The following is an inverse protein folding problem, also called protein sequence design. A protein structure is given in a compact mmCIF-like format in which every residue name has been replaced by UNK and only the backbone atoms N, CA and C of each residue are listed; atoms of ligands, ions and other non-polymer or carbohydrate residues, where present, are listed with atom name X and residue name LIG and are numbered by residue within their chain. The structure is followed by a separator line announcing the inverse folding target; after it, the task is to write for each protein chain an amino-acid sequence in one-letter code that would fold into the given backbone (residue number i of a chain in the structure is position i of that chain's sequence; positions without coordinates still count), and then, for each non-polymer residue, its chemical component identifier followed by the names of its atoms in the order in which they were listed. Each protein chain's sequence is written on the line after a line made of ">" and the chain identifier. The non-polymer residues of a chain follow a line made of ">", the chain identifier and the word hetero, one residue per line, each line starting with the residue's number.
data_IF_312621248521
#
_entry.id   IF_312621248521
#
_cell.length_a   1.000
_cell.length_b   1.000
_cell.length_c   1.000
_cell.angle_alpha   90.00
_cell.angle_beta   90.00
_cell.angle_gamma   90.00
#
_symmetry.space_group_name_H-M   'P 1'
#
loop_
_entity.id
_entity.type
_entity.pdbx_description
1 polymer ?
#
# COMPACT_ATOMS: atom_id res chain seq x y z
N UNK A 1 -1.65 0.38 20.73
CA UNK A 1 -1.99 1.81 20.70
C UNK A 1 -2.44 2.21 20.84
N UNK A 2 -3.36 3.02 18.86
CA UNK A 2 -4.35 4.09 19.24
C UNK A 2 -5.71 3.50 19.80
N UNK A 3 -6.07 2.49 19.42
CA UNK A 3 -7.50 2.01 19.96
C UNK A 3 -7.34 2.07 21.82
N UNK A 4 -6.76 2.33 22.25
CA UNK A 4 -6.11 2.42 24.01
C UNK A 4 -6.06 3.81 24.47
N UNK A 5 -5.56 4.86 23.14
CA UNK A 5 -5.47 6.27 23.17
C UNK A 5 -6.94 6.87 23.03
N UNK A 6 -8.07 6.12 21.82
CA UNK A 6 -9.37 6.27 22.00
C UNK A 6 -9.98 6.24 23.59
N UNK A 7 -9.77 4.65 23.80
CA UNK A 7 -10.69 4.93 25.02
C UNK A 7 -10.30 5.86 26.36
N UNK A 8 -8.88 6.35 26.45
CA UNK A 8 -8.46 6.75 27.29
C UNK A 8 -9.19 8.36 26.87
N UNK A 9 -9.39 8.90 25.47
CA UNK A 9 -9.47 10.17 25.45
C UNK A 9 -11.12 10.21 25.40
N UNK A 10 -11.89 9.18 25.38
CA UNK A 10 -13.27 9.20 25.69
C UNK A 10 -13.50 9.10 27.29
N UNK A 11 -12.91 8.75 27.79
CA UNK A 11 -13.10 8.27 29.60
C UNK A 11 -12.74 9.71 30.44
N UNK A 12 -11.29 9.96 29.83
CA UNK A 12 -10.76 11.73 30.28
C UNK A 12 -12.25 12.65 30.20
N UNK A 13 -12.41 12.82 28.59
CA UNK A 13 -13.93 13.61 28.76
C UNK A 13 -14.60 13.67 29.51
N UNK A 14 -15.07 12.21 29.68
CA UNK A 14 -16.54 11.84 30.78
C UNK A 14 -15.86 12.12 31.77
N UNK A 15 -14.86 12.02 33.02
CA UNK A 15 -14.29 12.18 33.74
C UNK A 15 -14.24 13.24 34.00
N UNK A 16 -13.91 14.66 33.09
CA UNK A 16 -13.61 16.01 33.19
C UNK A 16 -15.13 15.96 33.66
N UNK A 17 -16.30 15.82 33.11
CA UNK A 17 -17.61 16.01 33.05
C UNK A 17 -18.15 17.14 31.78
N UNK A 18 -17.11 17.30 30.91
CA UNK A 18 -17.75 17.77 29.66
C UNK A 18 -18.92 17.30 28.86
N UNK A 19 -19.93 18.35 28.76
CA UNK A 19 -21.22 17.84 28.52
C UNK A 19 -20.74 18.24 26.81
N UNK A 20 -21.38 16.99 26.45
CA UNK A 20 -20.84 16.42 24.84
C UNK A 20 -22.76 16.94 23.83
N UNK A 21 -22.91 17.41 22.87
CA UNK A 21 -24.15 17.97 22.04
C UNK A 21 -24.45 16.66 20.71
N UNK A 22 -23.25 15.63 20.68
CA UNK A 22 -23.39 14.65 19.60
C UNK A 22 -22.65 13.53 20.62
N UNK A 23 -22.89 12.36 20.06
CA UNK A 23 -22.97 10.84 20.30
C UNK A 23 -21.59 10.71 19.63
N UNK A 24 -20.37 10.38 20.37
CA UNK A 24 -19.66 10.06 19.81
C UNK A 24 -19.53 8.14 19.91
N UNK A 25 -19.17 7.30 18.90
CA UNK A 25 -19.27 5.88 18.50
C UNK A 25 -17.95 5.59 18.43
N UNK A 26 -17.30 4.71 19.09
CA UNK A 26 -15.73 3.98 18.95
C UNK A 26 -16.48 2.47 18.59
N UNK A 27 -15.63 2.16 16.90
CA UNK A 27 -15.74 1.01 16.28
C UNK A 27 -14.77 0.37 16.08
N UNK A 28 -14.21 -0.90 16.67
CA UNK A 28 -13.04 -1.86 16.72
C UNK A 28 -13.57 -2.78 15.80
N UNK A 29 -13.14 -2.65 14.92
CA UNK A 29 -12.61 -3.86 13.66
C UNK A 29 -11.78 -5.15 14.34
N UNK A 30 -11.87 -6.04 13.17
CA UNK A 30 -10.82 -7.43 13.55
C UNK A 30 -10.56 -8.05 12.02
N UNK A 31 -10.60 -7.09 11.02
CA UNK A 31 -10.13 -7.72 9.76
C UNK A 31 -9.39 -6.48 9.01
N UNK A 32 -9.16 -5.25 9.41
CA UNK A 32 -8.79 -4.79 8.17
C UNK A 32 -7.57 -4.79 7.65
N UNK A 33 -6.71 -5.66 8.29
CA UNK A 33 -5.07 -6.15 7.44
C UNK A 33 -5.82 -7.39 6.64
N UNK A 34 -6.88 -8.17 6.36
CA UNK A 34 -7.86 -9.16 5.64
C UNK A 34 -8.84 -8.43 4.58
N UNK A 35 -8.62 -6.90 4.41
CA UNK A 35 -10.13 -6.51 3.04
C UNK A 35 -10.64 -5.93 3.92
N UNK A 36 -11.13 -5.95 5.64
CA UNK A 36 -12.17 -5.37 6.17
C UNK A 36 -13.56 -5.66 5.99
N UNK A 37 -13.72 -7.00 5.75
CA UNK A 37 -15.23 -7.93 5.48
C UNK A 37 -16.48 -7.33 7.07
N UNK A 38 -15.35 -7.13 7.91
CA UNK A 38 -15.91 -6.97 9.18
C UNK A 38 -17.05 -5.33 9.32
N UNK A 39 -15.92 -4.59 8.43
CA UNK A 39 -16.44 -2.97 7.81
C UNK A 39 -17.88 -2.92 7.05
N UNK A 40 -17.54 -3.92 6.04
CA UNK A 40 -18.91 -4.72 5.08
C UNK A 40 -20.11 -4.63 5.98
N UNK A 41 -19.88 -5.89 6.63
CA UNK A 41 -20.98 -6.65 7.53
C UNK A 41 -21.50 -5.67 8.72
N UNK A 42 -20.64 -4.56 8.80
CA UNK A 42 -20.95 -2.77 9.96
C UNK A 42 -21.87 -2.59 8.88
N UNK A 43 -21.44 -1.88 8.50
CA UNK A 43 -22.61 -1.10 7.29
C UNK A 43 -23.58 -1.76 6.62
N UNK A 44 -23.72 -2.83 6.45
CA UNK A 44 -24.41 -3.50 5.99
C UNK A 44 -26.36 -3.69 7.55
N UNK A 45 -25.18 -3.62 8.73
CA UNK A 45 -26.34 -3.30 9.76
C UNK A 45 -26.70 -2.57 10.32
N UNK A 46 -25.59 -1.40 10.68
CA UNK A 46 -25.47 -0.25 11.11
C UNK A 46 -25.57 1.06 10.33
N UNK A 47 -26.50 2.08 10.47
CA UNK A 47 -25.84 3.20 9.83
C UNK A 47 -24.25 4.06 10.43
N UNK A 48 -23.66 4.33 9.79
CA UNK A 48 -22.19 4.88 9.55
C UNK A 48 -22.55 6.57 10.84
N UNK A 49 -21.65 6.93 11.05
CA UNK A 49 -21.97 8.29 11.56
C UNK A 49 -21.39 9.04 10.52
N UNK A 50 -22.20 10.72 10.13
CA UNK A 50 -21.96 11.39 8.78
C UNK A 50 -20.15 11.71 9.48
N UNK A 51 -19.73 12.19 10.39
CA UNK A 51 -17.77 11.98 10.33
C UNK A 51 -17.45 11.11 11.23
N UNK A 52 -16.27 10.36 10.61
CA UNK A 52 -15.37 8.88 10.94
C UNK A 52 -14.10 9.48 10.74
N UNK A 53 -13.52 9.22 11.27
CA UNK A 53 -11.87 9.13 11.69
C UNK A 53 -11.28 7.88 11.97
N UNK A 54 -10.05 7.21 11.33
CA UNK A 54 -9.21 6.33 12.03
C UNK A 54 -8.26 6.91 13.02
N UNK A 55 -7.66 6.47 13.96
CA UNK A 55 -6.26 6.47 14.63
C UNK A 55 -5.44 5.67 14.31
N UNK A 56 -5.31 5.12 12.91
CA UNK A 56 -4.41 4.33 12.56
C UNK A 56 -4.05 4.81 11.48
N UNK A 57 -3.17 5.64 11.19
CA UNK A 57 -2.35 6.46 10.40
C UNK A 57 -1.27 7.79 10.64
N UNK A 58 -1.32 7.88 9.63
CA UNK A 58 -0.01 9.28 9.63
C UNK A 58 -0.85 10.88 10.28
N UNK A 59 0.03 11.54 11.49
CA UNK A 59 -0.59 12.82 11.62
C UNK A 59 0.49 14.08 10.33
N UNK A 60 -0.30 14.56 10.03
CA UNK A 60 -1.17 15.45 10.39
C UNK A 60 -2.55 15.33 10.25
N UNK A 61 -2.84 14.56 9.16
CA UNK A 61 -4.11 14.08 8.51
C UNK A 61 -3.95 13.02 7.05
N UNK A 62 -4.51 12.38 7.10
CA UNK A 62 -4.51 11.17 5.76
C UNK A 62 -6.18 11.60 5.57
N UNK A 63 -6.29 12.21 3.95
CA UNK A 63 -7.35 12.49 3.40
C UNK A 63 -7.64 11.90 2.19
N UNK A 64 -6.49 11.55 1.78
CA UNK A 64 -6.26 10.66 0.17
C UNK A 64 -5.46 9.13 0.45
N UNK A 65 -6.53 8.12 0.35
CA UNK A 65 -6.02 6.84 -0.35
C UNK A 65 -5.69 6.83 -1.26
N UNK A 66 -4.74 5.90 -2.09
CA UNK A 66 -4.63 6.10 -3.46
C UNK A 66 -5.24 4.52 -4.21
N UNK A 67 -5.68 4.82 -5.23
CA UNK A 67 -6.57 3.66 -5.40
C UNK A 67 -5.94 2.31 -5.94
N UNK A 68 -5.57 1.22 -5.73
CA UNK A 68 -5.31 -0.46 -5.60
C UNK A 68 -5.76 -0.80 -6.55
N UNK A 69 -4.80 -2.12 -7.38
CA UNK A 69 -5.01 -2.98 -8.40
C UNK A 69 -4.30 -3.90 -7.83
N UNK A 70 -4.58 -5.51 -7.57
CA UNK A 70 -3.97 -6.27 -7.28
C UNK A 70 -4.34 -7.56 -8.50
N UNK A 71 -2.79 -8.05 -9.18
CA UNK A 71 -3.70 -8.14 -10.69
C UNK A 71 -2.82 -9.88 -10.31
N UNK A 72 -3.54 -10.62 -10.57
CA UNK A 72 -2.84 -12.46 -11.06
C UNK A 72 -2.30 -12.30 -12.82
N UNK A 73 -1.40 -12.74 -13.01
CA UNK A 73 -1.03 -12.30 -14.73
C UNK A 73 -0.22 -13.96 -14.24
N UNK A 74 -0.74 -14.54 -15.95
CA UNK A 74 -0.07 -16.17 -16.15
C UNK A 74 0.16 -16.41 -17.72
N UNK A 75 1.53 -17.08 -18.17
CA UNK A 75 1.62 -17.30 -19.20
C UNK A 75 2.46 -18.88 -19.40
N UNK A 76 2.66 -19.44 -20.12
CA UNK A 76 3.43 -20.66 -20.62
C UNK A 76 4.36 -20.70 -20.88
N UNK A 77 5.24 -21.29 -20.65
CA UNK A 77 6.62 -20.24 -21.17
C UNK A 77 7.89 -21.42 -21.69
N UNK A 78 8.90 -21.29 -22.38
CA UNK A 78 9.25 -22.10 -23.19
C UNK A 78 10.87 -22.13 -22.52
N UNK A 79 11.11 -21.15 -21.78
CA UNK A 79 12.50 -20.59 -21.00
C UNK A 79 12.92 -21.68 -20.19
N UNK A 80 14.32 -22.23 -20.49
CA UNK A 80 14.75 -23.21 -19.47
C UNK A 80 14.63 -22.95 -18.07
N UNK A 81 13.37 -22.71 -17.49
CA UNK A 81 13.70 -22.78 -16.13
C UNK A 81 12.46 -23.74 -15.92
N UNK A 82 13.29 -25.08 -14.70
CA UNK A 82 11.99 -26.26 -14.06
C UNK A 82 11.39 -25.28 -13.44
N UNK A 83 12.09 -24.34 -12.42
CA UNK A 83 11.55 -24.09 -11.10
C UNK A 83 11.62 -22.88 -11.27
N UNK A 84 11.14 -21.33 -10.16
CA UNK A 84 11.53 -20.31 -10.09
C UNK A 84 10.11 -19.69 -9.08
N UNK A 85 10.78 -19.09 -8.13
CA UNK A 85 10.24 -18.36 -6.92
C UNK A 85 10.71 -17.43 -6.48
N UNK A 86 9.90 -16.41 -6.40
CA UNK A 86 10.24 -14.79 -5.78
C UNK A 86 9.04 -14.42 -5.19
N UNK A 87 9.58 -13.17 -3.92
CA UNK A 87 7.89 -12.88 -3.12
C UNK A 87 7.49 -13.62 -2.54
N UNK A 88 7.17 -13.10 -1.17
CA UNK A 88 6.16 -13.76 -0.27
C UNK A 88 5.12 -12.97 0.12
N UNK A 89 5.40 -11.53 0.19
CA UNK A 89 3.84 -10.84 -0.05
C UNK A 89 3.30 -10.29 -0.93
N UNK A 90 2.28 -9.67 -1.03
CA UNK A 90 1.46 -9.25 -2.26
C UNK A 90 2.12 -7.64 -2.94
N UNK A 91 2.04 -6.79 -1.47
CA UNK A 91 2.28 -5.75 -0.99
C UNK A 91 3.61 -5.31 -0.80
N UNK A 92 4.52 -6.24 -1.37
CA UNK A 92 6.00 -6.09 -1.28
C UNK A 92 6.97 -6.12 -2.77
N UNK A 93 7.96 -5.23 -2.34
CA UNK A 93 9.42 -5.46 -3.12
C UNK A 93 9.83 -6.95 -3.20
N UNK A 94 10.23 -7.87 -3.70
CA UNK A 94 10.71 -9.05 -3.30
C UNK A 94 11.93 -8.68 -3.43
N UNK A 95 12.76 -8.89 -1.93
CA UNK A 95 13.72 -9.15 -1.82
C UNK A 95 15.05 -10.39 -2.55
N UNK A 96 14.44 -11.42 -2.57
CA UNK A 96 14.76 -12.57 -3.16
C UNK A 96 14.05 -13.19 -4.37
N UNK A 97 14.84 -13.32 -5.19
CA UNK A 97 14.25 -14.61 -6.40
C UNK A 97 15.56 -15.68 -6.81
N UNK A 98 15.01 -16.82 -6.71
CA UNK A 98 15.37 -18.33 -6.95
C UNK A 98 14.91 -18.58 -8.49
N UNK A 99 15.80 -19.35 -9.63
CA UNK A 99 15.25 -20.13 -10.19
C UNK A 99 16.66 -21.67 -9.97
N UNK A 100 15.77 -22.40 -10.91
CA UNK A 100 16.16 -23.56 -11.06
C UNK A 100 16.42 -23.87 -12.79
N UNK A 101 17.26 -24.02 -13.54
CA UNK A 101 17.46 -24.36 -14.75
C UNK A 101 17.73 -25.42 -15.19
N UNK A 102 17.16 -25.65 -16.47
CA UNK A 102 17.36 -26.92 -17.28
C UNK A 102 18.91 -26.86 -18.00
N UNK A 103 19.27 -25.59 -18.28
CA UNK A 103 20.17 -26.07 -18.78
C UNK A 103 21.11 -24.23 -18.38
N UNK A 104 22.50 -24.21 -17.99
CA UNK A 104 22.79 -22.71 -17.61
C UNK A 104 22.94 -21.88 -18.77
N UNK A 105 22.92 -20.53 -18.58
CA UNK A 105 22.72 -19.18 -19.35
C UNK A 105 23.88 -19.10 -20.04
N UNK A 106 24.31 -18.72 -21.45
CA UNK A 106 25.68 -18.26 -21.66
C UNK A 106 26.13 -16.88 -21.24
N UNK A 107 25.93 -16.84 -20.42
CA UNK A 107 26.48 -15.20 -19.86
C UNK A 107 27.45 -15.18 -18.82
N UNK A 108 27.71 -13.99 -18.18
CA UNK A 108 28.47 -13.95 -16.68
C UNK A 108 27.99 -14.63 -15.86
N UNK A 109 28.09 -15.22 -14.92
CA UNK A 109 28.10 -15.62 -13.71
C UNK A 109 28.26 -14.41 -12.48
N UNK A 110 29.56 -13.98 -12.97
CA UNK A 110 29.96 -12.89 -12.20
C UNK A 110 29.21 -11.62 -12.21
N UNK A 111 28.09 -11.41 -12.01
CA UNK A 111 27.10 -9.98 -11.79
C UNK A 111 26.79 -9.63 -9.99
N UNK A 112 26.89 -8.40 -10.23
CA UNK A 112 26.44 -7.49 -8.77
C UNK A 112 24.71 -8.33 -8.17
N UNK A 113 24.84 -8.74 -7.02
CA UNK A 113 23.47 -9.36 -6.81
C UNK A 113 23.05 -10.76 -6.78
N UNK A 114 24.17 -11.33 -7.48
CA UNK A 114 23.49 -12.57 -8.20
C UNK A 114 24.75 -13.57 -7.84
N UNK A 115 23.99 -14.54 -7.25
CA UNK A 115 24.73 -15.98 -6.69
C UNK A 115 24.49 -16.79 -7.78
N UNK A 116 25.36 -17.53 -8.10
CA UNK A 116 24.88 -19.28 -9.25
C UNK A 116 25.85 -20.63 -8.65
N UNK A 117 25.28 -21.30 -8.22
CA UNK A 117 25.50 -22.77 -7.68
C UNK A 117 25.01 -23.49 -8.74
N UNK A 118 25.85 -24.19 -9.77
CA UNK A 118 25.70 -25.20 -10.75
C UNK A 118 24.03 -24.57 -11.82
N UNK A 119 22.88 -25.00 -11.79
CA UNK A 119 22.09 -24.81 -12.47
C UNK A 119 20.81 -24.02 -11.59
N UNK A 120 21.46 -23.26 -10.06
CA UNK A 120 20.39 -22.49 -9.46
C UNK A 120 20.87 -21.03 -9.18
N UNK A 121 19.97 -19.89 -9.78
CA UNK A 121 20.43 -18.76 -10.05
C UNK A 121 19.51 -17.78 -8.77
N UNK A 122 20.04 -16.85 -7.96
CA UNK A 122 19.71 -16.63 -7.14
C UNK A 122 19.93 -15.05 -7.21
N UNK A 123 19.19 -14.02 -7.07
CA UNK A 123 19.57 -12.64 -7.15
C UNK A 123 18.79 -12.18 -5.52
N UNK A 124 19.76 -11.67 -5.35
CA UNK A 124 19.45 -10.68 -3.58
C UNK A 124 19.10 -9.25 -3.79
N UNK A 125 17.93 -8.79 -3.91
CA UNK A 125 17.64 -7.15 -3.77
C UNK A 125 17.53 -6.47 -2.57
N UNK A 126 16.38 -5.81 -2.51
CA UNK A 126 16.27 -4.85 -1.25
C UNK A 126 14.83 -4.73 -1.42
N UNK A 127 14.18 -5.17 -0.30
CA UNK A 127 12.50 -5.26 0.12
C UNK A 127 12.23 -3.67 0.23
N UNK A 128 10.87 -3.11 -0.05
CA UNK A 128 10.36 -2.08 0.09
C UNK A 128 9.13 -2.49 0.26
N UNK A 129 7.91 -1.36 0.59
CA UNK A 129 6.71 -1.40 1.03
C UNK A 129 6.02 -1.34 -0.89
N UNK A 130 4.81 -1.70 -1.46
CA UNK A 130 4.70 -1.45 -2.92
C UNK A 130 4.28 -0.30 -2.90
N UNK A 131 4.00 0.74 -1.69
CA UNK A 131 3.58 2.14 -2.47
C UNK A 131 4.38 3.24 -1.94
N UNK A 132 5.96 2.28 -1.98
CA UNK A 132 7.38 3.33 -2.10
C UNK A 132 8.13 2.04 -2.59
N UNK A 133 8.19 1.67 -3.92
CA UNK A 133 8.87 0.29 -4.25
C UNK A 133 10.35 1.26 -5.03
N UNK A 134 10.53 2.57 -4.86
CA UNK A 134 11.68 3.40 -5.57
C UNK A 134 12.90 3.54 -4.41
N UNK A 135 12.32 2.63 -2.90
CA UNK A 135 13.22 2.05 -2.08
C UNK A 135 13.65 0.87 -2.36
N UNK A 136 13.23 0.40 -3.02
CA UNK A 136 13.91 -1.04 -3.07
C UNK A 136 14.41 -1.61 -4.37
N UNK A 137 15.12 -3.08 -4.66
CA UNK A 137 15.40 -3.37 -5.52
C UNK A 137 15.13 -4.99 -5.92
N UNK A 138 14.10 -4.87 -7.24
CA UNK A 138 13.56 -5.92 -7.42
C UNK A 138 14.18 -7.16 -7.79
N UNK A 139 14.05 -8.27 -6.56
CA UNK A 139 14.56 -9.61 -7.03
C UNK A 139 14.21 -10.08 -8.72
N UNK A 140 12.91 -10.13 -8.55
CA UNK A 140 12.18 -10.63 -9.76
C UNK A 140 12.92 -10.13 -11.36
N UNK A 141 12.95 -8.90 -11.15
CA UNK A 141 13.05 -8.01 -12.26
C UNK A 141 14.65 -8.41 -12.48
N UNK A 142 15.66 -8.41 -11.25
CA UNK A 142 17.15 -8.48 -11.37
C UNK A 142 17.54 -9.71 -11.93
N UNK A 143 16.77 -10.58 -11.59
CA UNK A 143 17.08 -12.50 -11.57
C UNK A 143 17.01 -12.00 -13.09
N UNK A 144 15.34 -11.81 -13.94
CA UNK A 144 15.10 -11.69 -15.27
C UNK A 144 16.37 -10.92 -16.24
N UNK A 145 16.48 -9.57 -15.63
CA UNK A 145 17.84 -9.15 -16.28
C UNK A 145 18.78 -10.06 -16.80
N UNK A 146 19.77 -10.80 -15.55
CA UNK A 146 20.94 -11.80 -15.58
C UNK A 146 19.95 -12.47 -16.19
N UNK A 147 19.08 -13.20 -17.07
CA UNK A 147 18.59 -14.42 -17.59
C UNK A 147 18.81 -14.16 -18.88
N UNK A 148 17.89 -12.39 -19.27
CA UNK A 148 17.07 -12.23 -20.46
C UNK A 148 18.47 -11.90 -21.29
N UNK A 149 19.88 -12.17 -20.79
CA UNK A 149 20.96 -11.76 -21.52
C UNK A 149 21.66 -12.92 -22.82
N UNK A 150 20.72 -14.24 -21.87
CA UNK A 150 20.95 -15.49 -23.19
C UNK A 150 19.32 -15.30 -24.07
N UNK A 151 19.32 -15.18 -24.93
CA UNK A 151 18.36 -15.46 -26.20
C UNK A 151 17.45 -16.99 -25.54
N UNK A 152 17.67 -17.67 -24.80
CA UNK A 152 17.21 -18.67 -24.88
C UNK A 152 15.65 -17.90 -23.89
N UNK A 153 16.02 -16.76 -22.80
CA UNK A 153 15.35 -16.91 -21.87
C UNK A 153 14.33 -15.93 -22.61
N UNK A 154 13.54 -15.95 -23.49
CA UNK A 154 12.25 -14.86 -24.23
C UNK A 154 11.31 -14.62 -23.42
N UNK A 155 10.81 -15.49 -22.73
CA UNK A 155 9.41 -14.95 -21.94
C UNK A 155 10.40 -14.39 -20.16
N UNK A 156 11.06 -14.26 -20.19
CA UNK A 156 12.18 -13.38 -18.85
C UNK A 156 12.30 -12.04 -19.76
N UNK A 157 12.72 -12.25 -21.31
CA UNK A 157 12.56 -10.35 -21.99
C UNK A 157 11.44 -9.88 -22.01
N UNK A 158 10.37 -11.07 -22.50
CA UNK A 158 9.02 -10.52 -22.79
C UNK A 158 8.76 -9.72 -20.81
N UNK A 159 9.04 -10.54 -20.15
CA UNK A 159 8.68 -10.09 -18.62
C UNK A 159 9.19 -8.54 -18.50
N UNK A 160 10.80 -8.60 -18.86
CA UNK A 160 10.88 -7.18 -18.58
C UNK A 160 11.11 -6.01 -19.35
N UNK A 161 9.86 -6.01 -20.92
CA UNK A 161 9.08 -5.05 -21.67
C UNK A 161 7.94 -4.99 -20.73
N UNK A 162 7.19 -5.11 -19.69
CA UNK A 162 6.38 -4.76 -18.93
C UNK A 162 6.62 -4.30 -17.49
N UNK A 163 7.51 -4.71 -17.42
CA UNK A 163 8.15 -4.34 -15.70
C UNK A 163 9.96 -3.98 -15.92
N UNK A 164 10.31 -3.47 -16.75
CA UNK A 164 11.71 -2.98 -16.36
C UNK A 164 12.54 -2.54 -15.49
N UNK A 165 13.57 -3.29 -15.05
CA UNK A 165 14.54 -3.26 -13.53
C UNK A 165 14.56 -1.58 -13.42
N UNK A 166 14.28 -1.68 -12.10
CA UNK A 166 14.68 -0.16 -11.68
C UNK A 166 13.44 0.78 -11.56
N UNK A 167 11.71 0.29 -12.94
CA UNK A 167 11.04 1.02 -13.11
C UNK A 167 10.14 0.90 -12.13
N UNK A 168 9.20 1.58 -11.44
CA UNK A 168 8.23 1.11 -10.42
C UNK A 168 7.04 2.26 -10.88
N UNK A 169 7.19 2.92 -11.98
CA UNK A 169 6.04 3.97 -12.40
C UNK A 169 4.80 3.57 -12.88
N UNK A 170 5.13 2.52 -13.34
CA UNK A 170 3.72 1.17 -14.77
C UNK A 170 4.22 2.25 -16.33
N UNK A 171 5.71 2.78 -16.52
CA UNK A 171 5.61 2.87 -17.83
C UNK A 171 6.04 1.86 -18.75
N UNK A 172 6.38 0.73 -18.56
CA UNK A 172 6.38 -0.45 -19.39
C UNK A 172 4.85 -1.55 -19.27
N UNK A 173 4.30 -0.81 -18.34
CA UNK A 173 2.54 -1.21 -18.70
C UNK A 173 2.18 -0.09 -19.57
N UNK A 174 2.54 1.28 -19.53
CA UNK A 174 1.97 1.95 -20.20
C UNK A 174 0.95 2.83 -19.71
N UNK A 175 0.78 2.66 -18.42
CA UNK A 175 0.32 3.62 -17.52
C UNK A 175 0.56 4.25 -16.39
N UNK A 176 1.78 5.07 -16.68
CA UNK A 176 2.52 5.58 -15.93
C UNK A 176 1.51 7.36 -15.93
N UNK A 177 0.81 7.23 -14.64
CA UNK A 177 0.05 9.21 -14.62
C UNK A 177 0.55 9.37 -13.33
N UNK A 178 0.13 10.50 -12.90
CA UNK A 178 0.96 11.46 -11.65
C UNK A 178 -0.02 12.76 -11.40
N UNK A 179 -0.52 13.06 -10.70
CA UNK A 179 -1.16 14.14 -10.34
C UNK A 179 -0.52 15.21 -9.13
N UNK A 180 -0.85 16.44 -8.89
CA UNK A 180 -0.35 17.32 -7.93
C UNK A 180 -0.66 17.11 -6.31
N UNK A 181 -1.72 16.41 -6.03
CA UNK A 181 -2.48 15.65 -4.65
C UNK A 181 -2.25 14.46 -4.07
N UNK A 182 -2.09 13.90 -5.43
CA UNK A 182 -2.08 12.18 -4.75
C UNK A 182 -1.03 11.63 -5.28
N UNK A 183 0.14 12.54 -5.95
CA UNK A 183 1.33 12.07 -6.48
C UNK A 183 1.22 11.07 -7.91
N UNK A 184 2.78 10.32 -7.60
CA UNK A 184 2.83 9.22 -8.94
C UNK A 184 1.86 7.89 -8.78
N UNK A 185 1.44 7.04 -9.85
CA UNK A 185 1.16 5.46 -9.79
C UNK A 185 2.29 5.01 -9.63
N UNK A 186 2.54 4.01 -8.63
CA UNK A 186 3.46 2.88 -8.42
C UNK A 186 2.71 1.19 -8.99
N UNK A 187 3.82 0.98 -9.35
CA UNK A 187 3.53 -0.25 -10.64
C UNK A 187 4.71 -1.20 -9.77
N UNK A 188 4.36 -2.57 -9.17
CA UNK A 188 5.45 -4.01 -9.16
C UNK A 188 5.14 -5.01 -9.59
N UNK A 189 6.32 -5.94 -9.92
CA UNK A 189 5.60 -7.12 -9.86
C UNK A 189 6.31 -8.05 -8.47
N UNK A 190 5.34 -8.37 -7.89
CA UNK A 190 5.45 -8.60 -6.23
C UNK A 190 5.69 -10.04 -6.03
N UNK A 191 5.25 -11.06 -6.45
CA UNK A 191 5.67 -12.35 -6.69
C UNK A 191 5.63 -12.77 -8.36
N UNK A 192 6.41 -13.77 -8.14
CA UNK A 192 6.65 -14.58 -9.49
C UNK A 192 6.87 -16.14 -9.11
N UNK A 193 6.19 -17.33 -9.44
CA UNK A 193 6.74 -18.32 -9.52
C UNK A 193 6.72 -19.35 -10.89
N UNK A 194 7.20 -20.26 -11.40
CA UNK A 194 7.39 -21.27 -12.86
C UNK A 194 7.38 -22.32 -11.73
N UNK A 195 6.77 -23.01 -12.11
CA UNK A 195 5.88 -24.64 -11.98
C UNK A 195 5.42 -25.09 -13.47
N UNK A 196 5.84 -26.43 -13.76
CA UNK A 196 5.15 -27.13 -14.83
C UNK A 196 5.02 -26.41 -16.23
N UNK A 197 6.33 -25.20 -16.80
CA UNK A 197 6.32 -24.25 -17.68
C UNK A 197 5.11 -23.12 -17.60
N UNK A 198 4.55 -22.91 -16.37
CA UNK A 198 3.82 -21.94 -16.43
C UNK A 198 4.35 -20.62 -15.28
N UNK A 199 4.36 -19.34 -15.77
CA UNK A 199 4.79 -18.54 -14.93
C UNK A 199 3.82 -17.66 -14.83
N UNK A 200 3.52 -17.59 -13.57
CA UNK A 200 2.27 -16.82 -12.67
C UNK A 200 2.99 -16.14 -11.69
N UNK A 201 2.61 -14.85 -11.96
CA UNK A 201 3.10 -13.84 -10.89
C UNK A 201 1.85 -12.96 -10.85
N UNK A 202 2.07 -11.96 -9.12
CA UNK A 202 1.11 -11.02 -8.58
C UNK A 202 1.80 -9.52 -9.30
N UNK A 203 1.10 -8.32 -9.22
CA UNK A 203 1.29 -7.22 -9.77
C UNK A 203 0.11 -6.88 -8.84
N UNK A 204 1.10 -5.51 -8.07
CA UNK A 204 0.35 -4.34 -6.84
C UNK A 204 0.68 -3.16 -7.30
N UNK A 205 -0.26 -2.34 -7.69
CA UNK A 205 -0.01 -1.05 -8.52
C UNK A 205 -1.30 0.03 -7.51
N UNK A 206 -0.61 1.12 -7.40
CA UNK A 206 -0.64 2.25 -6.50
C UNK A 206 -1.60 3.30 -7.65
N UNK A 207 -2.57 3.59 -7.10
CA UNK A 207 -2.95 4.49 -8.68
C UNK A 207 -3.67 6.21 -8.25
N UNK A 208 -3.24 7.25 -8.56
CA UNK A 208 -3.68 8.78 -7.99
C UNK A 208 -5.02 8.86 -8.40
N UNK A 209 -5.60 9.74 -7.90
CA UNK A 209 -6.72 10.46 -8.17
C UNK A 209 -7.55 11.36 -10.15
N UNK A 210 -6.18 10.64 -10.55
CA UNK A 210 -5.78 11.29 -11.74
C UNK A 210 -6.72 10.15 -13.10
N UNK A 211 -6.96 9.12 -12.76
CA UNK A 211 -7.35 7.69 -13.15
C UNK A 211 -8.11 6.93 -12.59
N UNK A 212 -8.87 5.78 -12.84
CA UNK A 212 -9.74 4.68 -12.13
C UNK A 212 -9.19 3.47 -12.96
N UNK A 213 -9.62 2.53 -11.83
CA UNK A 213 -9.42 1.23 -11.57
C UNK A 213 -9.95 0.35 -13.86
N UNK A 214 -11.42 1.23 -13.60
CA UNK A 214 -11.71 0.47 -14.63
C UNK A 214 -11.17 0.74 -16.04
N UNK A 215 -10.38 2.22 -16.33
CA UNK A 215 -9.55 3.00 -17.13
C UNK A 215 -8.03 2.07 -16.78
N UNK A 216 -7.46 1.45 -15.78
CA UNK A 216 -6.13 0.99 -15.71
C UNK A 216 -6.55 -0.68 -16.29
N UNK A 217 -7.86 -1.29 -15.66
CA UNK A 217 -7.84 -2.73 -15.87
C UNK A 217 -8.21 -3.06 -17.57
N UNK A 218 -8.63 -1.92 -18.61
CA UNK A 218 -8.57 -2.25 -19.63
C UNK A 218 -7.29 -2.27 -20.30
N UNK A 219 -6.64 -1.06 -20.07
CA UNK A 219 -5.12 -1.05 -20.72
C UNK A 219 -4.45 -2.14 -20.62
N UNK A 220 -3.79 -2.93 -18.86
CA UNK A 220 -3.78 -3.51 -18.32
C UNK A 220 -3.53 -5.08 -19.50
N UNK A 221 -4.99 -5.79 -19.72
CA UNK A 221 -5.78 -6.45 -20.23
C UNK A 221 -4.94 -6.46 -21.48
N UNK A 222 -5.06 -5.57 -22.64
CA UNK A 222 -4.82 -5.19 -23.88
C UNK A 222 -3.35 -5.38 -23.83
N UNK A 223 -2.31 -4.93 -23.19
CA UNK A 223 -1.12 -4.99 -22.78
C UNK A 223 -0.35 -6.33 -21.92
N UNK A 224 -0.41 -6.89 -20.79
CA UNK A 224 -0.58 -7.99 -21.01
C UNK A 224 -0.83 -8.97 -22.37
N UNK A 225 -2.03 -9.33 -22.90
CA UNK A 225 -2.45 -9.92 -23.59
C UNK A 225 -0.92 -9.76 -24.72
N UNK A 226 -0.84 -8.66 -25.32
CA UNK A 226 0.69 -8.44 -26.06
C UNK A 226 1.56 -9.32 -25.97
N UNK A 227 1.86 -9.06 -24.84
CA UNK A 227 2.82 -10.27 -24.50
C UNK A 227 2.90 -11.69 -24.06
N UNK A 228 1.47 -12.23 -24.21
CA UNK A 228 0.90 -13.52 -24.22
C UNK A 228 0.66 -13.73 -22.78
N UNK A 229 0.42 -13.11 -21.73
CA UNK A 229 -0.51 -13.40 -20.29
C UNK A 229 -1.44 -13.06 -20.33
N UNK A 230 -2.19 -13.98 -19.86
CA UNK A 230 -3.63 -13.35 -18.77
C UNK A 230 -3.40 -12.80 -17.88
N UNK A 231 -4.49 -12.03 -17.81
CA UNK A 231 -4.32 -11.65 -16.76
C UNK A 231 -5.92 -10.86 -15.59
N UNK A 232 -6.07 -11.36 -14.57
CA UNK A 232 -7.04 -11.28 -13.44
C UNK A 232 -7.10 -10.38 -12.74
N UNK A 233 -7.98 -10.03 -12.35
CA UNK A 233 -7.85 -9.14 -10.98
C UNK A 233 -8.40 -9.72 -9.91
N UNK A 234 -7.29 -9.65 -8.75
CA UNK A 234 -7.47 -10.22 -7.22
C UNK A 234 -8.64 -9.00 -6.32
N UNK A 235 -7.86 -8.03 -6.56
CA UNK A 235 -8.31 -6.76 -5.85
C UNK A 235 -8.54 -5.60 -7.10
N UNK A 236 -9.20 -4.69 -6.68
CA UNK A 236 -9.64 -3.65 -7.56
C UNK A 236 -10.49 -2.64 -6.72
N UNK A 237 -10.07 -1.61 -5.95
CA UNK A 237 -10.73 -0.06 -5.25
C UNK A 237 -10.03 1.27 -5.99
N UNK A 238 -10.94 1.79 -6.21
CA UNK A 238 -10.58 3.63 -6.56
C UNK A 238 -9.95 4.09 -5.50
N UNK A 239 -9.50 5.78 -5.66
CA UNK A 239 -8.91 5.81 -4.86
C UNK A 239 -10.55 6.57 -3.96
N UNK A 240 -9.58 6.91 -2.38
CA UNK A 240 -10.28 8.00 -1.76
C UNK A 240 -10.45 9.30 -1.58
N UNK A 241 -10.76 10.13 -1.23
CA UNK A 241 -10.76 11.30 -1.14
C UNK A 241 -11.79 12.55 -0.53
N UNK A 242 -10.84 12.92 0.34
CA UNK A 242 -11.80 14.05 1.18
C UNK A 242 -11.55 15.48 0.88
N UNK A 243 -12.15 16.44 0.25
CA UNK A 243 -11.69 17.48 0.17
C UNK A 243 -11.02 18.34 1.88
N UNK A 244 -9.62 19.14 1.30
CA UNK A 244 -9.23 19.79 2.40
C UNK A 244 -9.86 20.59 2.40
N UNK A 245 -10.92 21.16 1.94
CA UNK A 245 -11.34 22.24 1.96
C UNK A 245 -12.93 21.89 2.93
N UNK A 246 -13.13 20.70 3.40
CA UNK A 246 -14.33 19.70 4.24
C UNK A 246 -13.89 20.49 5.57
N UNK A 247 -15.16 21.30 6.08
CA UNK A 247 -15.29 21.50 7.49
C UNK A 247 -15.15 20.73 8.25
N UNK A 248 -15.03 18.97 8.54
CA UNK A 248 -14.60 17.73 9.18
C UNK A 248 -12.89 18.00 9.59
N UNK A 249 -12.55 18.04 7.78
CA UNK A 249 -11.07 18.52 7.52
C UNK A 249 -10.63 19.43 8.30
N UNK A 250 -11.00 20.15 7.88
CA UNK A 250 -10.16 21.87 8.52
C UNK A 250 -10.63 21.85 9.73
N UNK A 251 -11.40 21.42 10.62
CA UNK A 251 -11.79 21.17 12.15
C UNK A 251 -10.18 19.88 12.33
N UNK A 252 -10.21 19.12 12.04
CA UNK A 252 -8.92 18.40 13.02
C UNK A 252 -7.66 18.54 12.58
N UNK A 253 -7.57 18.84 11.11
CA UNK A 253 -5.93 20.17 11.18
C UNK A 253 -5.95 21.03 11.98
N UNK A 254 -6.84 21.78 11.97
CA UNK A 254 -6.95 22.73 13.43
C UNK A 254 -6.59 22.15 14.75
N UNK A 255 -6.97 21.16 14.99
CA UNK A 255 -6.66 20.25 16.76
C UNK A 255 -5.83 20.11 16.48
N UNK A 256 -4.98 19.67 15.22
CA UNK A 256 -3.20 19.27 15.10
C UNK A 256 -2.77 20.84 15.24
N UNK A 257 -2.92 21.73 14.57
CA UNK A 257 -2.10 23.06 15.06
C UNK A 257 -2.21 23.50 16.68
N UNK A 258 -3.06 23.51 17.19
CA UNK A 258 -3.26 23.72 18.61
C UNK A 258 -2.38 23.07 19.24
N UNK A 259 -2.70 21.44 18.85
CA UNK A 259 -2.03 21.03 20.02
C UNK A 259 -0.39 20.59 19.62
N UNK A 260 0.17 20.82 18.63
CA UNK A 260 1.37 20.66 18.44
C UNK A 260 2.14 21.93 17.53
N UNK A 261 1.76 22.76 17.66
CA UNK A 261 2.53 24.10 17.06
C UNK A 261 2.93 24.03 15.71
N UNK A 262 2.64 23.10 14.51
CA UNK A 262 2.89 22.90 13.41
C UNK A 262 1.73 22.57 12.58
N UNK A 263 1.83 23.04 11.51
CA UNK A 263 1.09 23.62 10.46
C UNK A 263 0.54 22.21 9.98
N UNK A 264 -0.89 22.85 10.28
CA UNK A 264 -1.57 21.11 9.35
C UNK A 264 -1.52 21.02 7.72
N UNK A 265 -1.64 19.66 7.32
CA UNK A 265 -1.49 19.58 5.75
C UNK A 265 -2.53 17.90 5.76
N UNK A 266 -3.15 17.71 4.65
CA UNK A 266 -3.65 17.13 3.98
C UNK A 266 -2.46 16.09 3.26
N UNK A 267 -2.13 14.80 3.63
CA UNK A 267 -1.51 13.66 3.01
C UNK A 267 -2.34 13.18 1.84
N UNK A 268 -1.84 12.34 1.52
CA UNK A 268 -2.09 11.56 0.26
C UNK A 268 -0.58 10.28 0.54
N UNK A 269 -1.48 8.99 0.96
CA UNK A 269 -0.97 7.53 1.30
C UNK A 269 -0.64 6.19 -0.09
N UNK A 270 -0.30 6.04 -0.37
CA UNK A 270 -0.13 4.67 -1.31
C UNK A 270 -1.29 3.30 -0.80
N UNK A 271 -0.88 3.52 1.12
CA UNK A 271 -1.59 1.89 1.38
C UNK A 271 -3.17 2.98 1.43
N UNK A 272 -3.96 1.85 2.40
CA UNK A 272 -5.56 2.08 2.48
C UNK A 272 -5.28 1.93 4.31
N UNK A 273 -6.56 2.38 4.89
CA UNK A 273 -7.16 2.16 6.06
C UNK A 273 -8.39 1.90 6.01
N UNK A 274 -9.37 1.35 7.23
CA UNK A 274 -10.77 0.58 7.35
C UNK A 274 -11.61 2.52 6.75
N UNK A 275 -11.01 3.60 6.66
CA UNK A 275 -11.80 5.01 5.81
C UNK A 275 -11.80 4.51 4.53
N UNK A 276 -11.01 3.97 3.52
CA UNK A 276 -10.66 4.13 2.38
C UNK A 276 -12.57 3.54 1.71
N UNK A 277 -13.05 2.81 2.52
CA UNK A 277 -14.24 2.34 2.10
C UNK A 277 -15.26 3.20 3.17
N UNK A 278 -14.98 3.92 3.52
CA UNK A 278 -15.80 4.91 4.41
C UNK A 278 -16.33 6.40 3.77
N UNK A 279 -17.19 6.77 3.16
CA UNK A 279 -17.87 7.78 2.32
C UNK A 279 -17.47 8.95 3.26
N UNK A 280 -16.47 10.12 2.86
CA UNK A 280 -16.03 10.76 3.59
C UNK A 280 -15.24 11.06 5.40
N UNK A 281 -14.64 9.76 5.69
CA UNK A 281 -13.73 9.27 6.38
C UNK A 281 -12.29 9.69 6.05
N UNK A 282 -11.43 10.06 7.07
CA UNK A 282 -10.60 10.55 6.92
C UNK A 282 -9.70 9.69 8.39
N UNK A 283 -7.91 9.14 8.00
CA UNK A 283 -7.34 9.36 9.03
C UNK A 283 -6.30 10.09 9.71
N UNK A 284 -6.05 10.46 11.10
CA UNK A 284 -5.84 10.96 12.28
C UNK A 284 -5.00 10.67 13.04
N UNK A 285 -3.83 10.49 13.15
CA UNK A 285 -3.07 9.68 14.12
C UNK A 285 -2.64 7.95 13.77
N UNK A 286 -2.05 7.60 14.18
CA UNK A 286 -0.91 7.73 15.76
C UNK A 286 -0.13 7.81 15.55
N UNK A 287 0.69 8.49 14.68
CA UNK A 287 2.25 8.25 13.96
C UNK A 287 2.53 9.62 13.61
N UNK A 288 3.47 10.28 14.32
CA UNK A 288 4.06 11.98 14.10
C UNK A 288 4.84 11.42 13.31
N UNK A 289 4.92 12.65 12.90
CA UNK A 289 6.37 13.15 11.60
C UNK A 289 7.70 12.90 12.02
N UNK A 290 8.40 12.36 11.38
CA UNK A 290 10.00 12.46 11.56
C UNK A 290 10.46 11.02 12.41
N UNK A 291 9.15 10.24 13.04
CA UNK A 291 9.49 8.88 13.69
C UNK A 291 9.23 7.90 12.53
N UNK A 292 9.97 6.59 12.77
CA UNK A 292 9.85 5.29 12.44
C UNK A 292 9.57 4.55 13.52
N UNK A 293 8.18 4.11 13.36
CA UNK A 293 7.48 3.40 14.26
C UNK A 293 8.14 1.65 14.34
N UNK A 294 8.59 1.66 13.40
CA UNK A 294 8.64 -0.34 13.09
C UNK A 294 6.95 -0.97 12.33
N UNK A 295 6.21 0.12 11.67
CA UNK A 295 4.90 -0.61 11.91
C UNK A 295 4.96 -1.77 10.57
N UNK A 296 4.27 -2.80 11.13
CA UNK A 296 4.49 -4.03 10.51
C UNK A 296 5.47 -4.71 10.26
N UNK A 297 6.89 -4.43 11.71
CA UNK A 297 8.14 -4.87 11.38
C UNK A 297 8.46 -5.61 12.97
N UNK A 298 9.33 -6.00 12.87
CA UNK A 298 10.02 -6.14 14.24
C UNK A 298 10.37 -4.93 15.05
N UNK A 299 10.12 -5.37 16.34
CA UNK A 299 9.85 -4.40 17.12
C UNK A 299 9.26 -3.33 17.01
N UNK A 300 7.94 -3.09 16.65
CA UNK A 300 7.30 -2.19 16.33
C UNK A 300 7.09 -1.83 17.92
N UNK A 301 7.26 -0.40 17.96
CA UNK A 301 6.70 0.44 19.56
C UNK A 301 6.40 2.06 18.92
N UNK A 302 5.76 2.28 20.12
CA UNK A 302 4.88 3.73 20.30
C UNK A 302 5.75 4.29 21.69
N UNK A 303 6.15 5.19 21.57
CA UNK A 303 6.32 6.15 22.50
C UNK A 303 5.69 6.50 23.39
N UNK A 304 5.93 6.47 24.90
CA UNK A 304 4.60 6.58 25.71
C UNK A 304 4.30 8.42 25.85
N UNK A 305 5.40 8.84 25.00
CA UNK A 305 5.00 10.40 25.46
C UNK A 305 4.13 10.46 23.98
N UNK A 306 4.16 9.88 22.73
CA UNK A 306 3.33 9.43 21.84
C UNK A 306 1.87 9.23 22.12
N UNK A 307 2.13 7.96 22.67
CA UNK A 307 0.46 7.69 23.14
C UNK A 307 -0.09 8.86 24.12
N UNK A 308 0.24 9.69 24.91
CA UNK A 308 -0.06 10.48 25.89
C UNK A 308 -0.53 11.45 24.77
N UNK A 309 -0.04 11.86 24.15
CA UNK A 309 0.11 13.52 22.97
C UNK A 309 -1.14 12.81 21.78
N UNK A 310 -1.00 11.65 21.46
CA UNK A 310 -2.22 11.16 20.78
C UNK A 310 -3.56 10.98 21.58
N UNK A 311 -3.81 10.78 22.70
CA UNK A 311 -5.06 10.33 23.69
C UNK A 311 -5.74 12.06 23.67
N UNK A 312 -4.77 12.66 23.98
CA UNK A 312 -4.87 14.42 23.90
C UNK A 312 -6.00 14.93 22.68
N UNK A 313 -5.29 14.60 21.40
CA UNK A 313 -4.83 14.91 20.15
C UNK A 313 -6.94 14.36 19.84
N UNK A 314 -6.87 13.18 20.44
CA UNK A 314 -7.92 12.20 19.84
C UNK A 314 -9.17 13.11 21.02
N UNK A 315 -9.17 13.42 22.04
CA UNK A 315 -9.70 13.96 22.93
C UNK A 315 -9.85 16.01 22.72
N UNK A 316 -9.12 16.27 22.30
CA UNK A 316 -9.48 17.71 21.36
C UNK A 316 -9.94 17.69 20.39
N UNK A 317 -10.04 16.62 19.49
CA UNK A 317 -10.95 16.24 18.10
C UNK A 317 -12.49 16.04 19.04
N UNK A 318 -12.19 14.73 19.91
CA UNK A 318 -13.94 15.33 19.79
C UNK A 318 -14.93 16.14 20.26
N UNK A 319 -13.77 16.81 21.13
CA UNK A 319 -14.22 18.69 21.67
C UNK A 319 -14.59 19.34 20.61
N UNK A 320 -13.75 19.45 20.02
CA UNK A 320 -14.06 20.31 18.58
C UNK A 320 -15.28 19.84 17.98
N UNK A 321 -15.48 18.20 17.59
CA UNK A 321 -16.82 18.17 16.83
C UNK A 321 -17.90 17.76 17.23
N UNK A 322 -17.75 18.08 18.83
CA UNK A 322 -19.07 17.00 19.70
C UNK A 322 -19.15 17.85 20.98
N UNK A 323 -18.52 18.75 21.33
CA UNK A 323 -18.88 19.89 22.56
C UNK A 323 -19.79 21.15 21.68
N UNK A 324 -20.28 21.91 22.87
CA UNK A 324 -21.18 22.90 22.58
C UNK A 324 -19.67 24.49 22.35
N UNK A 325 -20.06 24.80 21.04
CA UNK A 325 -19.49 25.88 20.94
C UNK A 325 -19.79 27.35 22.09
N UNK A 326 -18.87 27.82 22.45
CA UNK A 326 -18.70 28.26 23.96
C UNK A 326 -18.62 29.98 23.03
#
# INVERSE_FOLDING_TARGET
>A
GPAVAVLYAMKAIRDAGVPLQKNVRFIMGCNEENGSSDLEYYQAHAAMPPHVFTPDGNYPLISIEKGMLRLQIQKQINDPICFMQAGTAPNAVPAVAEAQLTAAPQVPAEQAHLTVQGNTWQYTGLAAHASTPQTGDNAITGLCTALAQDARFSDCQALLQLFPHGVTDGSGLGIACTDETSGALTCICSMLTVEDGCMTGTVDIRFPLCTSKEALLQQLQERFAAYGFSCEALLASDPHCVPESDPFVQTLLAVYEAETGQPGQCLAIGGGTYVHDIPGGVAFGAEFPGWDYHMHGDDEFMPLAHLMQDVRMIAAAILALCAEEK
#
